data_IF_743067838023
#
_entry.id   IF_743067838023
#
_cell.length_a   1.000
_cell.length_b   1.000
_cell.length_c   1.000
_cell.angle_alpha   90.00
_cell.angle_beta   90.00
_cell.angle_gamma   90.00
#
_symmetry.space_group_name_H-M   'P 1'
#
loop_
_entity.id
_entity.type
_entity.pdbx_description
1 polymer ?
#
# COMPACT_ATOMS: atom_id res chain seq x y z
N UNK A 1 2.31 3.64 -29.87
CA UNK A 1 1.34 3.20 -28.91
C UNK A 1 1.31 3.65 -27.38
N UNK A 2 -0.12 4.01 -27.28
CA UNK A 2 -0.09 4.13 -25.90
C UNK A 2 -0.47 3.48 -24.71
N UNK A 3 0.11 3.31 -23.99
CA UNK A 3 -0.70 2.14 -22.38
C UNK A 3 -1.93 2.93 -22.28
N UNK A 4 -2.90 2.00 -21.88
CA UNK A 4 -3.80 2.56 -20.89
C UNK A 4 -4.06 3.38 -19.73
N UNK A 5 -4.93 4.72 -20.12
CA UNK A 5 -5.04 5.39 -18.86
C UNK A 5 -5.56 4.55 -17.49
N UNK A 6 -5.77 3.26 -17.25
CA UNK A 6 -6.02 3.09 -15.83
C UNK A 6 -4.41 2.67 -15.47
N UNK A 7 -3.82 2.40 -15.74
CA UNK A 7 -2.65 1.80 -15.36
C UNK A 7 -1.68 3.29 -14.39
N UNK A 8 -1.08 2.47 -13.40
CA UNK A 8 -0.39 3.30 -12.36
C UNK A 8 0.71 3.89 -12.24
N UNK A 9 0.90 5.19 -12.67
CA UNK A 9 3.07 5.44 -12.63
C UNK A 9 3.09 6.29 -11.50
N UNK A 10 4.41 6.50 -11.12
CA UNK A 10 5.11 7.19 -10.27
C UNK A 10 4.07 8.85 -10.35
N UNK A 11 3.92 9.15 -11.12
CA UNK A 11 3.39 10.71 -10.43
C UNK A 11 1.52 10.68 -10.76
N UNK A 12 1.16 9.58 -11.05
CA UNK A 12 -0.13 9.88 -11.23
C UNK A 12 -1.73 9.96 -10.19
N UNK A 13 -0.83 9.13 -8.98
CA UNK A 13 -1.54 8.84 -7.60
C UNK A 13 -1.04 9.43 -6.16
N UNK A 14 -1.47 9.36 -5.57
CA UNK A 14 -0.86 9.35 -4.11
C UNK A 14 -1.01 7.79 -3.55
N UNK A 15 -0.74 7.73 -2.64
CA UNK A 15 -0.72 6.26 -1.75
C UNK A 15 -0.45 6.07 -0.65
N UNK A 16 -1.98 5.78 0.31
CA UNK A 16 -2.33 6.17 1.52
C UNK A 16 -1.91 4.94 2.25
N UNK A 17 -1.19 4.79 2.95
CA UNK A 17 -0.64 3.60 4.16
C UNK A 17 -1.92 3.93 5.48
N UNK A 18 -2.58 2.77 6.04
CA UNK A 18 -3.22 3.40 6.56
C UNK A 18 -3.44 1.91 7.68
N UNK A 19 -2.95 3.02 8.85
CA UNK A 19 -3.18 1.82 10.05
C UNK A 19 -2.11 0.70 10.16
N UNK A 20 -1.17 0.68 9.30
CA UNK A 20 -0.42 -0.44 9.75
C UNK A 20 0.07 -1.21 11.00
N UNK A 21 -0.67 -0.83 11.70
CA UNK A 21 0.11 -0.87 13.59
C UNK A 21 -0.34 -2.36 13.95
N UNK A 22 0.80 -2.96 14.96
CA UNK A 22 0.80 -4.34 15.36
C UNK A 22 -0.26 -4.55 16.17
N UNK A 23 -1.40 -3.64 16.92
CA UNK A 23 -2.89 -4.45 17.62
C UNK A 23 -3.66 -4.87 16.33
N UNK A 24 -3.59 -3.72 15.15
CA UNK A 24 -4.38 -4.09 14.07
C UNK A 24 -4.25 -5.05 13.36
N UNK A 25 -2.41 -5.83 13.39
CA UNK A 25 -2.10 -6.84 12.58
C UNK A 25 -2.40 -8.00 13.44
N UNK A 26 -2.39 -8.26 14.83
CA UNK A 26 -2.78 -9.23 15.51
C UNK A 26 -3.79 -10.39 16.12
N UNK A 27 -5.01 -9.31 15.19
CA UNK A 27 -6.63 -10.19 14.57
C UNK A 27 -6.16 -10.67 13.49
N UNK A 28 -5.50 -10.39 12.37
CA UNK A 28 -5.62 -10.60 10.81
C UNK A 28 -5.42 -11.92 10.91
N UNK A 29 -6.32 -12.39 9.86
CA UNK A 29 -6.75 -14.38 9.89
C UNK A 29 -6.86 -14.54 8.15
N UNK A 30 -7.03 -13.35 7.57
CA UNK A 30 -7.51 -13.61 6.19
C UNK A 30 -5.93 -14.06 5.52
N UNK A 31 -4.77 -13.76 5.76
CA UNK A 31 -3.59 -14.05 5.35
C UNK A 31 -2.33 -14.26 6.54
N UNK A 32 -1.60 -15.04 6.04
CA UNK A 32 -0.07 -14.94 7.05
C UNK A 32 0.51 -13.73 7.20
N UNK A 33 0.09 -13.12 8.79
CA UNK A 33 1.37 -12.00 9.04
C UNK A 33 2.32 -11.67 8.24
N UNK A 34 3.24 -12.78 8.55
CA UNK A 34 4.64 -12.27 7.68
C UNK A 34 4.59 -12.50 6.00
N UNK A 35 3.46 -13.05 5.01
CA UNK A 35 3.60 -12.54 4.13
C UNK A 35 2.31 -11.11 3.63
N UNK A 36 1.70 -10.54 4.95
CA UNK A 36 1.25 -9.19 4.95
C UNK A 36 2.52 -8.20 5.12
N UNK A 37 3.06 -8.71 6.29
CA UNK A 37 4.09 -7.74 6.63
C UNK A 37 5.09 -7.70 4.97
N UNK A 38 5.62 -8.89 4.24
CA UNK A 38 6.32 -8.66 3.45
C UNK A 38 5.88 -7.84 2.32
N UNK A 39 4.31 -7.82 1.92
CA UNK A 39 4.11 -7.20 0.63
C UNK A 39 3.94 -5.95 1.24
N UNK A 40 3.52 -5.84 2.31
CA UNK A 40 3.54 -3.71 2.68
C UNK A 40 4.98 -3.61 2.36
N UNK A 41 5.89 -3.87 2.85
CA UNK A 41 7.40 -3.91 2.61
C UNK A 41 7.90 -3.17 1.68
N UNK A 42 6.94 -4.01 0.31
CA UNK A 42 7.47 -3.93 -1.30
C UNK A 42 6.67 -3.29 -1.27
N UNK A 43 5.56 -2.75 -1.01
CA UNK A 43 4.34 -0.84 -1.19
C UNK A 43 4.81 -0.06 -0.80
N UNK A 44 5.58 -0.22 0.14
CA UNK A 44 6.65 0.97 1.01
C UNK A 44 7.80 1.34 0.34
N UNK A 45 8.72 0.50 0.14
CA UNK A 45 10.24 0.83 -0.50
C UNK A 45 9.43 0.85 -2.12
N UNK A 46 8.37 0.59 -2.98
CA UNK A 46 8.14 0.61 -4.48
C UNK A 46 7.99 2.27 -3.97
N UNK A 47 6.95 2.64 -3.33
CA UNK A 47 5.92 4.55 -3.08
C UNK A 47 7.60 5.25 -2.74
N UNK A 48 8.57 4.14 -2.22
CA UNK A 48 9.98 5.10 -1.86
C UNK A 48 10.79 5.59 -3.08
N UNK A 49 11.11 4.45 -4.08
CA UNK A 49 11.86 4.17 -5.21
C UNK A 49 11.80 5.24 -6.10
N UNK A 50 10.30 5.22 -6.74
CA UNK A 50 9.87 5.83 -6.97
C UNK A 50 8.97 7.23 -7.02
N UNK A 51 9.44 7.58 -5.73
CA UNK A 51 8.94 8.97 -5.56
C UNK A 51 7.33 9.31 -5.24
N UNK A 52 6.78 8.34 -4.95
CA UNK A 52 5.28 7.98 -5.01
C UNK A 52 5.00 9.39 -3.96
N UNK A 53 3.60 10.05 -4.94
CA UNK A 53 3.11 10.55 -3.11
C UNK A 53 2.71 10.40 -1.96
N UNK A 54 3.21 9.71 -0.76
CA UNK A 54 2.34 9.03 -0.16
C UNK A 54 2.13 9.45 1.20
N UNK A 55 1.10 9.16 2.15
CA UNK A 55 0.55 9.52 3.24
C UNK A 55 0.82 7.97 4.32
N UNK A 56 0.79 8.55 5.37
CA UNK A 56 0.77 7.38 6.64
C UNK A 56 -0.08 7.70 7.85
N UNK A 57 -1.02 6.73 7.70
CA UNK A 57 -2.09 7.42 8.87
C UNK A 57 -2.02 6.46 10.23
N UNK A 58 -2.02 6.72 10.83
CA UNK A 58 -2.19 5.59 12.31
C UNK A 58 -3.69 5.67 12.93
N UNK A 59 -4.49 5.00 13.88
CA UNK A 59 -5.70 5.15 14.79
C UNK A 59 -5.24 4.85 16.24
N UNK A 60 -5.08 5.83 17.10
CA UNK A 60 -5.00 5.58 18.51
C UNK A 60 -3.99 5.43 18.65
N UNK A 61 -3.09 5.41 17.79
CA UNK A 61 -1.47 4.60 18.13
C UNK A 61 -0.82 4.64 19.42
N UNK A 62 -0.76 6.05 20.30
CA UNK A 62 -0.24 6.27 21.56
C UNK A 62 -1.22 5.09 23.07
N UNK A 63 -2.72 4.80 22.37
CA UNK A 63 -3.20 4.68 23.39
C UNK A 63 -4.14 3.20 22.97
N UNK A 64 -3.65 2.41 22.26
CA UNK A 64 -4.18 1.41 21.54
C UNK A 64 -3.78 0.47 20.44
N UNK A 65 -3.75 1.23 19.76
CA UNK A 65 -2.72 0.16 18.32
C UNK A 65 -1.83 -0.03 17.78
N UNK A 66 -0.68 0.54 18.97
CA UNK A 66 0.78 0.96 19.00
C UNK A 66 1.06 1.07 17.70
N UNK A 67 3.16 1.61 17.62
CA UNK A 67 3.60 1.56 16.79
C UNK A 67 3.11 0.92 15.23
N UNK A 68 3.54 1.57 14.20
CA UNK A 68 3.26 1.23 12.21
C UNK A 68 4.60 0.07 12.43
N UNK A 69 4.41 -0.78 11.66
CA UNK A 69 5.21 -2.22 11.15
C UNK A 69 6.45 -1.72 10.60
N UNK A 70 7.55 -2.06 11.53
CA UNK A 70 9.38 -1.85 10.85
C UNK A 70 9.09 -1.46 9.86
N UNK A 71 8.66 -2.89 8.89
CA UNK A 71 8.62 -2.36 7.29
C UNK A 71 8.46 -0.95 6.66
N UNK A 72 7.43 -0.24 7.51
CA UNK A 72 7.41 0.88 6.59
C UNK A 72 7.80 2.19 7.35
N UNK A 73 8.71 2.35 8.63
CA UNK A 73 9.02 3.16 9.53
C UNK A 73 10.70 2.69 8.64
N UNK A 74 11.17 1.92 8.00
CA UNK A 74 12.30 2.02 7.38
C UNK A 74 12.16 2.77 5.64
N UNK A 75 11.00 2.94 5.28
CA UNK A 75 10.92 3.71 4.09
C UNK A 75 10.74 5.09 4.43
N UNK A 76 9.57 5.63 5.51
CA UNK A 76 8.91 6.44 6.20
C UNK A 76 9.34 6.57 7.41
N UNK A 77 10.63 7.25 8.18
CA UNK A 77 10.74 7.42 9.59
C UNK A 77 9.74 8.11 10.00
N UNK A 78 9.27 8.11 11.78
CA UNK A 78 8.26 8.54 12.28
C UNK A 78 8.71 10.25 12.40
N UNK A 79 9.97 10.27 12.57
CA UNK A 79 10.83 11.33 12.78
C UNK A 79 10.89 12.53 11.35
N UNK A 80 10.44 11.91 10.27
CA UNK A 80 10.51 12.69 9.06
C UNK A 80 9.53 13.18 8.32
N UNK A 81 8.12 11.64 8.38
CA UNK A 81 7.43 11.48 7.65
C UNK A 81 6.36 12.24 8.04
N UNK A 82 6.29 12.68 9.49
CA UNK A 82 4.70 13.45 9.67
C UNK A 82 3.33 12.41 9.70
N UNK A 83 3.75 11.25 10.42
CA UNK A 83 2.21 10.64 10.07
C UNK A 83 1.00 11.30 11.03
N UNK A 84 0.20 10.87 10.28
CA UNK A 84 -1.44 11.21 11.01
C UNK A 84 -2.43 10.54 11.92
N UNK A 85 -2.03 10.83 12.79
CA UNK A 85 -2.76 9.55 14.17
C UNK A 85 -4.11 10.69 13.89
N UNK A 86 -5.15 9.71 14.02
CA UNK A 86 -6.29 9.96 14.14
C UNK A 86 -7.16 8.83 15.24
N UNK A 87 -8.37 8.96 15.98
CA UNK A 87 -9.28 8.60 16.27
C UNK A 87 -10.51 7.69 16.04
N UNK A 88 -10.46 8.21 14.44
CA UNK A 88 -11.46 7.88 13.35
C UNK A 88 -11.08 6.60 12.80
N UNK A 89 -12.03 5.79 12.48
CA UNK A 89 -11.60 4.76 11.62
C UNK A 89 -11.50 5.06 9.90
N UNK A 90 -12.27 5.72 9.16
CA UNK A 90 -12.68 6.43 8.25
C UNK A 90 -11.55 7.63 8.07
N UNK A 91 -11.15 7.25 7.37
CA UNK A 91 -9.75 8.85 7.33
C UNK A 91 -9.96 10.09 6.71
N UNK A 92 -11.68 9.83 5.86
CA UNK A 92 -12.53 10.80 5.08
C UNK A 92 -12.86 11.48 6.59
N UNK A 93 -13.47 10.92 7.21
CA UNK A 93 -14.04 11.51 8.52
C UNK A 93 -12.89 12.15 9.58
N UNK A 94 -11.68 11.99 9.54
CA UNK A 94 -10.40 13.22 9.88
C UNK A 94 -10.04 14.38 9.17
N UNK A 95 -10.64 15.08 9.64
CA UNK A 95 -10.16 16.61 8.68
C UNK A 95 -8.49 16.34 8.73
N UNK A 96 -7.97 16.28 9.15
CA UNK A 96 -6.29 16.68 8.61
C UNK A 96 -5.63 15.46 7.98
N UNK A 97 -6.81 13.97 7.79
CA UNK A 97 -6.14 13.03 7.13
C UNK A 97 -6.63 13.53 5.31
N UNK A 98 -8.00 14.06 5.95
CA UNK A 98 -8.74 13.78 4.41
C UNK A 98 -7.89 15.23 3.76
N UNK A 99 -7.70 16.78 4.47
CA UNK A 99 -7.07 17.46 3.92
C UNK A 99 -5.48 17.06 3.25
N UNK A 100 -4.73 16.56 4.10
CA UNK A 100 -3.54 15.85 3.18
C UNK A 100 -3.36 14.75 2.60
N UNK A 101 -4.52 14.22 2.06
CA UNK A 101 -4.73 13.73 1.18
C UNK A 101 -4.78 14.34 -0.34
N UNK A 102 -6.30 15.23 -0.13
CA UNK A 102 -6.85 16.32 -0.81
C UNK A 102 -5.20 17.05 -1.10
N UNK A 103 -4.57 17.82 -0.45
CA UNK A 103 -3.30 18.49 -0.85
C UNK A 103 -2.58 17.67 -1.55
N UNK A 104 -2.45 16.51 -1.76
CA UNK A 104 -1.48 16.15 -2.60
C UNK A 104 -1.85 15.90 -4.53
N UNK A 105 -3.52 16.27 -4.43
CA UNK A 105 -3.84 17.20 -5.45
C UNK A 105 -4.15 15.95 -6.66
N UNK A 106 -4.03 14.36 -6.10
CA UNK A 106 -3.91 13.35 -7.26
C UNK A 106 -5.54 12.62 -7.88
N UNK A 107 -5.97 12.40 -8.72
CA UNK A 107 -7.12 11.94 -9.23
C UNK A 107 -7.13 10.85 -9.15
N UNK A 108 -6.17 9.64 -8.82
CA UNK A 108 -5.54 8.36 -8.79
C UNK A 108 -5.33 8.58 -6.90
N UNK A 109 -6.56 7.55 -6.26
CA UNK A 109 -5.55 6.80 -4.69
C UNK A 109 -5.38 5.51 -4.69
N UNK A 110 -4.40 5.18 -4.34
CA UNK A 110 -4.11 3.66 -4.19
C UNK A 110 -3.93 3.40 -2.67
N UNK A 111 -4.92 2.16 -2.20
CA UNK A 111 -5.04 2.62 -0.25
C UNK A 111 -4.38 0.95 -0.42
N UNK A 112 -3.47 1.09 0.74
CA UNK A 112 -3.33 -0.45 1.75
C UNK A 112 -3.43 0.03 3.35
N UNK A 113 -3.75 -0.97 3.68
CA UNK A 113 -4.24 -0.93 5.47
C UNK A 113 -4.66 -2.58 5.99
N UNK A 114 -4.80 -1.42 7.31
CA UNK A 114 -6.36 -2.73 7.90
C UNK A 114 -6.83 -2.05 8.89
N UNK A 115 -7.84 -2.35 9.17
CA UNK A 115 -8.48 -3.79 7.95
C UNK A 115 -9.26 -3.20 6.96
N UNK A 116 -8.84 -4.26 6.17
CA UNK A 116 -10.10 -4.43 5.05
C UNK A 116 -11.38 -3.75 4.56
N UNK A 117 -12.26 -4.39 5.99
CA UNK A 117 -13.74 -4.11 5.94
C UNK A 117 -13.92 -2.65 7.29
N UNK A 118 -13.00 -2.13 7.46
CA UNK A 118 -13.09 -0.76 8.22
C UNK A 118 -12.23 0.62 7.65
N UNK A 119 -10.68 0.60 7.91
CA UNK A 119 -9.99 1.23 7.83
C UNK A 119 -9.85 1.66 6.29
N UNK A 120 -10.10 0.89 5.18
CA UNK A 120 -9.88 0.45 3.82
C UNK A 120 -11.25 0.32 3.39
N UNK A 121 -12.33 0.22 3.20
CA UNK A 121 -13.86 0.16 3.09
C UNK A 121 -14.12 1.84 3.15
N UNK A 122 -13.94 2.47 4.36
CA UNK A 122 -14.64 3.99 4.69
C UNK A 122 -14.22 4.32 3.50
N UNK A 123 -12.85 4.86 3.90
CA UNK A 123 -12.35 6.14 3.18
C UNK A 123 -12.26 5.50 1.14
N UNK A 124 -12.27 4.30 0.99
CA UNK A 124 -12.36 3.61 -0.47
C UNK A 124 -13.91 4.74 -0.79
N UNK A 125 -14.75 3.91 0.08
CA UNK A 125 -15.95 4.83 -0.49
C UNK A 125 -16.43 6.03 -1.03
N UNK A 126 -15.95 6.38 0.44
CA UNK A 126 -15.86 7.70 0.34
C UNK A 126 -15.31 8.80 -0.65
N UNK A 127 -13.95 8.69 -0.72
CA UNK A 127 -13.66 8.83 -1.87
C UNK A 127 -14.09 8.80 -3.91
N UNK A 128 -14.50 7.39 -4.10
CA UNK A 128 -15.50 6.95 -5.03
C UNK A 128 -16.29 8.09 -5.00
N UNK A 129 -17.38 8.55 -4.29
CA UNK A 129 -18.42 9.29 -4.05
C UNK A 129 -17.74 10.89 -4.74
N UNK A 130 -16.90 11.63 -3.88
CA UNK A 130 -15.74 12.24 -4.49
C UNK A 130 -15.38 12.25 -5.97
N UNK A 131 -14.92 11.20 -6.66
CA UNK A 131 -14.90 11.22 -7.92
C UNK A 131 -13.21 10.85 -8.42
N UNK A 132 -12.84 10.47 -7.20
CA UNK A 132 -11.37 9.67 -7.03
C UNK A 132 -11.92 8.81 -8.13
N UNK A 133 -10.36 8.12 -8.83
CA UNK A 133 -10.00 6.41 -8.92
C UNK A 133 -9.23 6.10 -7.86
N UNK A 134 -10.25 5.09 -7.36
CA UNK A 134 -9.44 3.99 -6.50
C UNK A 134 -9.10 2.90 -6.35
N UNK A 135 -7.68 2.79 -6.28
CA UNK A 135 -6.98 1.05 -6.75
C UNK A 135 -6.97 0.78 -4.84
N UNK A 136 -7.21 -0.34 -4.77
CA UNK A 136 -7.10 -1.23 -2.96
C UNK A 136 -5.99 -2.05 -3.33
N UNK A 137 -4.64 -2.38 -3.06
CA UNK A 137 -3.59 -3.17 -2.62
C UNK A 137 -4.18 -4.65 -1.61
N UNK A 138 -4.79 -5.24 -1.95
CA UNK A 138 -5.45 -6.10 -1.73
C UNK A 138 -4.84 -7.59 -0.69
N UNK A 139 -3.71 -7.66 -1.16
CA UNK A 139 -2.34 -8.99 -0.41
C UNK A 139 -1.72 -8.02 0.47
N UNK A 140 -1.34 -6.53 0.13
CA UNK A 140 -1.53 -6.03 1.53
C UNK A 140 -2.00 -5.07 2.63
N UNK A 141 -3.47 -5.61 2.46
CA UNK A 141 -4.28 -5.36 3.03
C UNK A 141 -5.21 -6.93 3.57
N UNK A 142 -5.47 -6.46 4.85
CA UNK A 142 -5.90 -8.05 6.03
C UNK A 142 -6.99 -7.37 6.68
N UNK A 143 -7.95 -8.44 7.45
CA UNK A 143 -9.24 -8.97 8.13
C UNK A 143 -8.89 -10.03 8.97
N UNK A 144 -10.51 -9.29 9.72
CA UNK A 144 -10.45 -10.79 10.91
C UNK A 144 -10.40 -11.96 10.62
N UNK A 145 -10.90 -12.34 8.88
CA UNK A 145 -10.94 -13.23 8.53
C UNK A 145 -11.14 -13.32 7.32
N UNK A 146 -11.59 -14.34 6.35
CA UNK A 146 -11.31 -14.47 4.38
C UNK A 146 -12.65 -14.14 4.38
N UNK A 147 -13.62 -14.02 4.87
CA UNK A 147 -15.03 -13.65 4.73
C UNK A 147 -15.49 -12.02 5.26
N UNK A 148 -14.47 -11.45 6.11
CA UNK A 148 -14.66 -10.23 6.00
C UNK A 148 -14.10 -9.35 5.13
N UNK A 149 -12.84 -9.76 4.92
CA UNK A 149 -12.13 -9.48 3.91
C UNK A 149 -12.28 -9.26 2.67
N UNK A 150 -12.95 -10.38 1.90
CA UNK A 150 -13.77 -10.72 0.37
C UNK A 150 -15.10 -9.87 0.58
N UNK A 151 -15.91 -10.15 1.39
CA UNK A 151 -17.20 -8.63 1.53
C UNK A 151 -16.43 -7.53 1.67
N UNK A 152 -15.64 -6.98 2.23
CA UNK A 152 -15.40 -5.48 2.40
C UNK A 152 -14.90 -5.57 0.68
N UNK A 153 -13.85 -5.93 -0.19
CA UNK A 153 -13.14 -6.23 -1.46
C UNK A 153 -14.25 -6.32 -2.57
N UNK A 154 -15.61 -6.99 -2.04
CA UNK A 154 -16.65 -6.69 -3.08
C UNK A 154 -17.13 -5.79 -3.19
N UNK A 155 -17.63 -5.45 -1.83
CA UNK A 155 -18.36 -4.38 -1.59
C UNK A 155 -17.23 -2.77 -2.52
N UNK A 156 -16.06 -2.86 -1.96
CA UNK A 156 -15.45 -1.51 -2.92
C UNK A 156 -15.35 -1.66 -4.40
N UNK A 157 -15.48 -3.01 -4.87
CA UNK A 157 -15.37 -3.29 -6.56
C UNK A 157 -16.83 -2.96 -6.92
N UNK A 158 -18.05 -2.90 -5.86
CA UNK A 158 -19.89 -2.83 -6.57
C UNK A 158 -19.63 -0.81 -6.87
N UNK A 159 -19.25 -0.33 -6.06
CA UNK A 159 -18.92 1.49 -6.46
C UNK A 159 -17.68 1.31 -6.86
N UNK A 160 -17.22 0.44 -7.76
CA UNK A 160 -16.03 0.96 -8.60
C UNK A 160 -14.59 1.13 -8.30
N UNK A 161 -14.42 0.53 -7.25
CA UNK A 161 -12.44 0.84 -6.87
C UNK A 161 -11.68 -1.00 -7.73
N UNK A 162 -10.55 -1.02 -7.78
CA UNK A 162 -9.66 -1.67 -8.47
C UNK A 162 -8.83 -2.18 -7.57
N UNK A 163 -9.15 -3.40 -7.40
CA UNK A 163 -8.10 -4.05 -6.55
C UNK A 163 -7.20 -4.65 -7.70
N UNK A 164 -5.75 -4.42 -7.01
CA UNK A 164 -4.61 -5.08 -7.13
C UNK A 164 -3.59 -5.47 -6.55
N UNK A 165 -2.77 -6.15 -6.68
CA UNK A 165 -1.52 -6.74 -5.89
C UNK A 165 -0.24 -5.56 -5.51
N UNK A 166 0.27 -5.91 -4.25
CA UNK A 166 2.04 -5.23 -3.72
C UNK A 166 3.04 -5.27 -5.45
N UNK A 167 3.03 -7.00 -5.80
CA UNK A 167 4.07 -7.26 -6.66
C UNK A 167 3.74 -6.91 -8.13
N UNK A 168 1.98 -5.98 -8.58
CA UNK A 168 1.52 -5.93 -9.74
C UNK A 168 1.89 -4.24 -9.52
N UNK A 169 1.49 -3.94 -8.28
CA UNK A 169 1.99 -2.26 -8.18
C UNK A 169 3.39 -1.66 -8.35
N UNK A 170 4.20 -2.46 -7.80
CA UNK A 170 5.68 -2.41 -8.20
C UNK A 170 6.21 -2.25 -9.49
N UNK A 171 5.57 -3.50 -10.25
CA UNK A 171 6.15 -3.11 -11.57
C UNK A 171 4.87 -2.89 -12.66
N UNK A 172 3.45 -1.96 -12.19
CA UNK A 172 3.37 -0.71 -13.02
C UNK A 172 3.85 0.22 -12.88
N UNK A 173 4.66 0.65 -11.36
CA UNK A 173 5.70 1.72 -11.44
C UNK A 173 6.64 1.48 -12.59
N UNK A 174 7.68 0.27 -12.52
CA UNK A 174 8.86 0.00 -13.06
C UNK A 174 8.44 -0.09 -14.53
N UNK A 175 7.47 -0.81 -14.78
CA UNK A 175 7.00 -0.89 -16.44
C UNK A 175 7.78 -1.66 -17.96
N UNK A 176 9.43 -1.34 -17.62
CA UNK A 176 10.08 -1.85 -18.62
C UNK A 176 11.71 -1.81 -17.63
N UNK A 177 11.90 -3.07 -17.95
CA UNK A 177 13.65 -3.52 -17.26
C UNK A 177 14.66 -2.81 -18.16
N UNK A 178 14.63 -1.89 -18.94
CA UNK A 178 15.29 -0.85 -19.98
C UNK A 178 15.57 0.49 -18.80
N UNK A 179 14.45 0.35 -17.80
CA UNK A 179 14.40 1.76 -16.97
C UNK A 179 15.76 1.66 -15.77
N UNK A 180 16.96 1.72 -16.62
CA UNK A 180 18.74 1.39 -15.37
C UNK A 180 18.55 2.01 -14.47
N UNK A 181 18.11 3.10 -14.52
CA UNK A 181 17.58 4.11 -12.69
C UNK A 181 17.06 3.33 -11.56
N UNK A 182 16.00 2.77 -12.24
CA UNK A 182 15.32 2.24 -11.04
C UNK A 182 15.49 0.69 -11.08
N UNK A 183 16.24 -0.01 -11.84
CA UNK A 183 16.33 -1.60 -12.39
C UNK A 183 17.32 -1.80 -10.68
N UNK A 184 18.41 -1.55 -10.50
CA UNK A 184 18.78 -2.02 -9.39
C UNK A 184 18.01 -1.66 -8.25
N UNK A 185 17.40 -0.54 -7.68
CA UNK A 185 16.83 -0.47 -6.64
C UNK A 185 15.57 -1.16 -6.44
N UNK A 186 14.95 -1.69 -7.82
CA UNK A 186 13.63 -2.34 -7.46
C UNK A 186 14.09 -4.10 -7.56
N UNK A 187 15.38 -4.39 -8.21
CA UNK A 187 15.35 -6.15 -7.77
C UNK A 187 16.24 -5.95 -6.73
N UNK A 188 16.90 -4.88 -5.83
CA UNK A 188 17.13 -4.82 -4.41
C UNK A 188 16.03 -5.14 -3.41
N UNK A 189 14.68 -4.09 -3.72
CA UNK A 189 13.85 -4.64 -3.16
C UNK A 189 13.26 -5.86 -2.58
N UNK A 190 12.82 -6.29 -4.17
CA UNK A 190 12.84 -7.83 -4.39
C UNK A 190 14.00 -8.83 -4.19
N UNK A 191 14.68 -8.66 -3.60
CA UNK A 191 15.92 -9.48 -3.25
C UNK A 191 15.92 -9.82 -1.60
N UNK A 192 15.38 -8.27 -1.18
CA UNK A 192 15.21 -8.19 0.62
C UNK A 192 13.58 -8.58 0.75
N UNK A 193 12.35 -8.60 0.42
CA UNK A 193 11.46 -8.61 0.35
C UNK A 193 10.76 -9.80 -0.35
N UNK A 194 10.75 -9.72 -1.71
CA UNK A 194 10.09 -10.46 -2.48
C UNK A 194 10.04 -12.27 -2.71
N UNK A 195 10.56 -12.25 -0.79
CA UNK A 195 10.24 -14.01 -1.11
C UNK A 195 10.74 -14.77 -2.11
N UNK A 196 9.73 -15.64 -2.74
CA UNK A 196 10.30 -16.81 -3.57
C UNK A 196 10.55 -15.59 -4.67
N UNK A 197 10.49 -14.94 -5.41
CA UNK A 197 10.59 -13.98 -6.49
C UNK A 197 12.53 -13.46 -6.48
N UNK A 198 12.56 -12.80 -4.80
CA UNK A 198 13.47 -12.60 -4.78
C UNK A 198 14.70 -13.49 -4.70
N UNK A 199 14.15 -14.82 -4.21
CA UNK A 199 15.49 -16.43 -3.99
C UNK A 199 15.71 -16.44 -5.91
N UNK A 200 14.62 -16.23 -6.44
CA UNK A 200 14.98 -15.85 -8.17
C UNK A 200 15.88 -15.39 -8.55
N UNK A 201 15.97 -13.82 -8.14
CA UNK A 201 16.86 -12.86 -8.47
C UNK A 201 18.50 -13.43 -7.78
N UNK A 202 18.66 -13.86 -6.33
CA UNK A 202 19.72 -14.40 -6.02
C UNK A 202 20.20 -15.53 -6.77
N UNK A 203 19.84 -16.46 -7.22
CA UNK A 203 19.83 -17.65 -7.77
C UNK A 203 20.37 -17.18 -9.60
N UNK A 204 19.42 -16.27 -9.98
CA UNK A 204 19.99 -15.82 -11.23
C UNK A 204 21.19 -15.02 -11.44
N UNK A 205 21.60 -14.25 -10.28
CA UNK A 205 22.65 -13.52 -10.21
C UNK A 205 23.66 -14.31 -10.31
N UNK A 206 23.77 -15.52 -9.36
CA UNK A 206 25.32 -16.08 -8.85
C UNK A 206 24.91 -17.37 -9.82
N UNK A 207 23.98 -17.74 -10.49
CA UNK A 207 24.38 -19.60 -11.35
C UNK A 207 24.31 -19.44 -12.56
N UNK A 208 23.62 -17.94 -12.81
CA UNK A 208 23.58 -17.83 -14.67
C UNK A 208 25.02 -17.06 -14.53
N UNK A 209 25.65 -17.44 -15.96
CA UNK A 209 26.64 -16.90 -16.57
C UNK A 209 26.21 -15.48 -17.04
N UNK A 210 26.57 -14.30 -16.74
CA UNK A 210 26.35 -12.77 -17.79
C UNK A 210 27.37 -12.52 -18.60
#
# INVERSE_FOLDING_TARGET
MKPSSNLLSPNNHALVLIDFEGQMAFATSNIPLSELRTNVAIVAGASKIFNVDTIVTTVAEESFAGPVFPEIEEYYPIATSGYIDRTSMNTWEDENAYKAIVAKNKKKLVLAGLWTGVCIVGPALSAIEEGYEVYVITDACGDVSAEAHERAVQRMIQVGAQPITSIQYLLELQRDWAREETYVPVTNLMKKHGGSYGLGIHYAHNMLKH
#
